data_IF_781120615613
#
_entry.id   IF_781120615613
#
_cell.length_a   1.000
_cell.length_b   1.000
_cell.length_c   1.000
_cell.angle_alpha   90.00
_cell.angle_beta   90.00
_cell.angle_gamma   90.00
#
_symmetry.space_group_name_H-M   'P 1'
#
loop_
_entity.id
_entity.type
_entity.pdbx_description
1 polymer ?
#
# COMPACT_ATOMS: atom_id res chain seq x y z
N UNK A 1 -34.33 -15.05 -33.10
CA UNK A 1 -32.62 -15.43 -33.89
C UNK A 1 -32.25 -14.47 -33.26
N UNK A 2 -31.21 -14.42 -32.40
CA UNK A 2 -30.55 -12.86 -32.05
C UNK A 2 -29.59 -13.40 -33.29
N UNK A 3 -29.32 -11.98 -34.00
CA UNK A 3 -28.07 -11.84 -34.45
C UNK A 3 -26.88 -12.17 -34.25
N UNK A 4 -25.79 -12.60 -34.05
CA UNK A 4 -24.34 -12.98 -33.89
C UNK A 4 -23.79 -11.47 -34.17
N UNK A 5 -23.26 -10.90 -32.94
CA UNK A 5 -22.42 -9.53 -33.27
C UNK A 5 -21.37 -10.26 -33.67
N UNK A 6 -20.92 -9.20 -34.74
CA UNK A 6 -19.53 -9.94 -35.93
C UNK A 6 -18.40 -10.09 -34.88
N UNK A 7 -17.72 -10.99 -35.03
CA UNK A 7 -15.89 -11.27 -34.35
C UNK A 7 -15.27 -10.54 -34.51
N UNK A 8 -15.75 -9.32 -35.22
CA UNK A 8 -14.11 -8.64 -36.32
C UNK A 8 -13.88 -7.06 -35.70
N UNK A 9 -14.79 -6.34 -34.48
CA UNK A 9 -14.76 -5.48 -33.96
C UNK A 9 -14.58 -4.95 -32.52
N UNK A 10 -14.72 -6.51 -32.01
CA UNK A 10 -13.74 -6.05 -30.17
C UNK A 10 -12.59 -5.13 -30.51
N UNK A 11 -12.72 -3.74 -30.45
CA UNK A 11 -11.47 -2.58 -30.58
C UNK A 11 -10.70 -3.75 -29.04
N UNK A 12 -9.57 -3.90 -30.18
CA UNK A 12 -8.27 -4.32 -29.53
C UNK A 12 -7.64 -2.90 -29.24
N UNK A 13 -8.15 -2.71 -28.36
CA UNK A 13 -7.61 -1.56 -27.28
C UNK A 13 -6.03 -1.77 -27.03
N UNK A 14 -5.18 -1.31 -27.50
CA UNK A 14 -3.58 -2.00 -27.18
C UNK A 14 -3.35 -1.38 -25.80
N UNK A 15 -4.28 -0.32 -25.34
CA UNK A 15 -4.17 0.24 -23.72
C UNK A 15 -4.91 -0.96 -23.28
N UNK A 16 -5.65 -1.44 -23.54
CA UNK A 16 -6.65 -3.06 -22.45
C UNK A 16 -5.03 -4.00 -22.59
N UNK A 17 -4.60 -4.06 -23.41
CA UNK A 17 -4.13 -5.48 -23.61
C UNK A 17 -2.54 -4.95 -23.41
N UNK A 18 -2.23 -3.77 -22.53
CA UNK A 18 -0.94 -3.23 -22.12
C UNK A 18 -0.44 -3.94 -20.97
N UNK A 19 0.52 -4.86 -20.94
CA UNK A 19 1.03 -5.78 -19.73
C UNK A 19 1.80 -5.19 -18.73
N UNK A 20 1.69 -4.59 -17.29
CA UNK A 20 2.82 -4.65 -16.33
C UNK A 20 1.89 -2.90 -15.88
N UNK A 21 0.83 -2.24 -16.73
CA UNK A 21 0.43 -1.30 -16.25
C UNK A 21 -0.97 -1.56 -15.55
N UNK A 22 -1.74 -2.64 -15.71
CA UNK A 22 -2.78 -3.25 -15.45
C UNK A 22 -2.61 -2.68 -13.55
N UNK A 23 -4.02 -2.70 -12.87
CA UNK A 23 -3.91 -2.68 -11.39
C UNK A 23 -3.17 -4.34 -10.70
N UNK A 24 -3.36 -5.45 -11.63
CA UNK A 24 -2.66 -6.43 -10.93
C UNK A 24 -1.63 -7.00 -11.15
N UNK A 25 -1.31 -6.19 -12.16
CA UNK A 25 0.51 -6.23 -12.40
C UNK A 25 1.38 -5.72 -11.90
N UNK A 26 0.80 -4.49 -11.29
CA UNK A 26 1.25 -3.25 -10.24
C UNK A 26 1.06 -3.96 -8.88
N UNK A 27 0.19 -4.22 -8.56
CA UNK A 27 -0.32 -5.04 -7.45
C UNK A 27 1.16 -6.18 -7.20
N UNK A 28 1.14 -6.80 -8.15
CA UNK A 28 1.68 -8.31 -8.23
C UNK A 28 3.38 -7.83 -8.08
N UNK A 29 3.95 -6.57 -9.17
CA UNK A 29 5.05 -6.13 -8.76
C UNK A 29 5.18 -5.41 -7.59
N UNK A 30 4.34 -5.04 -7.07
CA UNK A 30 4.47 -4.00 -5.44
C UNK A 30 4.73 -5.00 -4.22
N UNK A 31 3.80 -6.26 -4.38
CA UNK A 31 4.25 -7.34 -3.53
C UNK A 31 5.82 -8.28 -3.32
N UNK A 32 6.02 -8.33 -4.67
CA UNK A 32 7.56 -9.17 -4.91
C UNK A 32 8.74 -7.97 -4.69
N UNK A 33 8.32 -6.70 -4.98
CA UNK A 33 9.41 -5.43 -4.54
C UNK A 33 9.35 -6.17 -2.90
N UNK A 34 10.44 -6.19 -2.91
CA UNK A 34 11.00 -6.11 -1.41
C UNK A 34 11.28 -4.57 -1.02
N UNK A 35 10.56 -4.01 -0.25
CA UNK A 35 10.44 -2.73 0.44
C UNK A 35 10.25 -3.12 2.06
N UNK A 36 11.96 -3.49 2.50
CA UNK A 36 12.18 -3.57 3.87
C UNK A 36 10.54 -2.49 4.46
N UNK A 37 10.02 -2.49 4.76
CA UNK A 37 8.61 -1.55 6.00
C UNK A 37 9.30 -1.74 7.43
N UNK A 38 10.30 -2.33 7.82
CA UNK A 38 10.47 -2.38 9.30
C UNK A 38 11.67 -1.04 9.39
N UNK A 39 12.36 -0.66 8.19
CA UNK A 39 13.19 0.54 8.31
C UNK A 39 12.90 1.94 8.45
N UNK A 40 13.25 2.20 9.55
CA UNK A 40 12.83 4.31 9.61
C UNK A 40 13.21 5.17 7.96
N UNK A 41 11.84 5.51 8.24
CA UNK A 41 11.75 6.17 7.03
C UNK A 41 13.02 7.14 6.76
N UNK A 42 13.73 7.05 5.54
CA UNK A 42 15.05 8.00 5.18
C UNK A 42 14.30 9.37 4.98
N UNK A 43 14.67 10.34 5.81
CA UNK A 43 15.05 11.59 4.69
C UNK A 43 15.64 11.43 3.76
N UNK A 44 15.29 12.39 3.08
CA UNK A 44 15.53 12.51 1.54
C UNK A 44 16.93 12.48 1.70
N UNK A 45 17.77 11.75 0.81
CA UNK A 45 19.04 11.95 0.95
C UNK A 45 20.03 13.40 0.50
N UNK A 46 21.46 13.46 0.12
CA UNK A 46 22.35 14.58 -0.05
C UNK A 46 21.53 15.86 -0.65
N UNK A 47 21.60 16.89 0.15
CA UNK A 47 21.15 18.31 -0.14
C UNK A 47 20.79 18.65 -1.43
N UNK A 48 19.89 18.59 -2.38
CA UNK A 48 19.69 18.34 -3.72
C UNK A 48 19.53 20.26 -3.63
N UNK A 49 20.17 20.61 -4.65
CA UNK A 49 20.33 22.32 -4.81
C UNK A 49 19.09 22.68 -5.51
N UNK A 50 18.35 21.44 -5.86
CA UNK A 50 16.67 22.10 -6.64
C UNK A 50 15.95 21.89 -5.74
N UNK A 51 15.99 21.54 -4.32
CA UNK A 51 14.93 20.86 -3.22
C UNK A 51 14.36 22.37 -2.69
N UNK A 52 12.59 22.03 -3.27
CA UNK A 52 11.92 23.34 -3.20
C UNK A 52 11.49 22.97 -0.99
N UNK A 53 11.44 21.40 -0.51
CA UNK A 53 11.04 21.83 0.62
C UNK A 53 12.36 21.07 1.15
N UNK A 54 13.00 22.13 2.20
CA UNK A 54 14.03 21.65 3.09
C UNK A 54 14.12 20.42 3.57
N UNK A 55 15.15 19.85 3.83
CA UNK A 55 15.33 18.47 4.67
C UNK A 55 15.10 18.63 6.50
N UNK A 56 15.32 20.05 6.76
CA UNK A 56 14.79 19.92 8.28
C UNK A 56 13.01 20.36 8.78
N UNK A 57 12.54 20.09 6.95
CA UNK A 57 10.84 19.84 7.59
C UNK A 57 10.36 18.66 7.85
N UNK A 58 9.44 18.56 8.97
CA UNK A 58 8.85 17.51 9.99
C UNK A 58 8.00 16.30 8.41
N UNK A 59 8.36 15.42 7.96
CA UNK A 59 7.39 14.39 7.55
C UNK A 59 5.88 14.06 8.23
N UNK A 60 4.98 13.74 7.72
CA UNK A 60 3.88 12.92 7.85
C UNK A 60 3.91 11.73 9.55
N UNK A 61 4.98 10.91 9.56
CA UNK A 61 5.35 10.02 9.86
C UNK A 61 6.46 11.06 11.14
N UNK A 62 7.29 11.89 10.83
CA UNK A 62 7.86 12.67 12.19
C UNK A 62 6.51 13.31 13.07
N UNK A 63 5.56 13.43 12.39
CA UNK A 63 4.41 14.33 12.81
C UNK A 63 3.72 13.45 13.99
N UNK A 64 3.62 12.02 13.71
CA UNK A 64 2.83 11.44 14.21
C UNK A 64 3.49 10.47 15.17
N UNK A 65 5.22 10.73 14.95
CA UNK A 65 5.59 10.40 16.06
C UNK A 65 6.00 11.64 17.20
N UNK A 66 5.77 13.05 17.09
CA UNK A 66 6.00 14.02 17.44
C UNK A 66 4.47 14.14 18.75
N UNK A 67 3.15 13.61 18.14
CA UNK A 67 2.13 13.43 18.38
C UNK A 67 2.08 12.26 19.63
N UNK A 68 2.02 11.21 18.83
CA UNK A 68 2.52 9.80 19.89
C UNK A 68 3.43 10.62 21.26
N UNK A 69 4.48 11.06 21.08
CA UNK A 69 5.53 11.58 22.45
C UNK A 69 4.42 12.52 22.51
N UNK A 70 3.87 13.83 22.40
CA UNK A 70 2.63 14.68 23.01
C UNK A 70 1.80 14.19 23.93
N UNK A 71 1.35 12.72 23.67
CA UNK A 71 0.39 11.92 24.34
C UNK A 71 -0.71 12.64 23.45
N UNK A 72 -0.75 13.46 22.07
CA UNK A 72 -1.66 13.72 21.12
C UNK A 72 -2.67 12.77 20.51
N UNK A 73 -1.79 11.40 20.45
CA UNK A 73 -2.46 10.54 19.90
C UNK A 73 -2.26 9.59 20.78
N UNK A 74 -2.52 8.13 21.00
CA UNK A 74 -2.05 6.90 21.78
C UNK A 74 -1.57 5.83 20.80
N UNK A 75 -0.73 5.47 20.61
CA UNK A 75 -0.82 4.52 19.64
C UNK A 75 -0.51 3.14 20.33
N UNK A 76 -0.61 2.91 21.16
CA UNK A 76 -0.56 1.45 22.72
C UNK A 76 -1.78 1.71 23.08
N UNK A 77 -3.02 2.63 23.06
CA UNK A 77 -4.26 2.77 23.28
C UNK A 77 -4.73 0.63 23.31
N UNK A 78 -5.03 -0.02 22.58
CA UNK A 78 -5.12 -1.04 22.43
C UNK A 78 -3.97 -2.21 22.20
N UNK A 79 -2.87 -1.72 22.75
CA UNK A 79 -1.60 -2.88 22.91
C UNK A 79 -1.64 -4.01 23.88
N UNK A 80 -1.55 -5.28 23.50
CA UNK A 80 -2.36 -6.01 24.08
C UNK A 80 -3.62 -6.31 24.97
N UNK A 81 -4.42 -5.73 24.07
CA UNK A 81 -5.55 -6.08 24.68
C UNK A 81 -6.05 -7.50 23.49
N UNK A 82 -6.91 -8.26 23.71
CA UNK A 82 -7.08 -9.74 23.05
C UNK A 82 -7.95 -8.88 21.68
N UNK A 83 -7.21 -9.78 20.80
CA UNK A 83 -8.02 -9.91 19.33
C UNK A 83 -9.27 -10.92 19.33
N UNK A 84 -10.22 -10.28 19.58
CA UNK A 84 -11.73 -10.73 19.61
C UNK A 84 -11.70 -11.28 18.14
N UNK A 85 -10.82 -12.11 17.31
CA UNK A 85 -11.35 -12.39 15.93
C UNK A 85 -12.75 -13.67 15.93
N UNK A 86 -13.40 -13.26 15.46
CA UNK A 86 -14.69 -14.57 15.61
C UNK A 86 -13.79 -16.04 14.67
N UNK A 87 -13.36 -15.28 13.83
CA UNK A 87 -12.08 -16.30 12.83
C UNK A 87 -11.67 -17.56 13.32
N UNK A 88 -11.01 -17.08 14.63
CA UNK A 88 -9.37 -17.53 15.42
C UNK A 88 -10.45 -19.43 15.95
N UNK A 89 -12.04 -19.40 15.93
CA UNK A 89 -12.65 -20.91 15.99
C UNK A 89 -12.93 -21.38 15.02
N UNK A 90 -12.88 -20.98 13.74
CA UNK A 90 -13.44 -21.45 12.21
C UNK A 90 -12.35 -22.67 11.74
N UNK A 91 -11.25 -22.76 11.55
CA UNK A 91 -9.74 -23.29 10.95
C UNK A 91 -9.48 -24.35 11.60
N UNK A 92 -9.96 -24.65 12.88
CA UNK A 92 -9.36 -26.21 13.14
C UNK A 92 -10.37 -26.89 13.30
N UNK A 93 -11.12 -27.20 12.07
CA UNK A 93 -11.44 -28.94 11.69
C UNK A 93 -10.64 -29.41 10.20
N UNK A 94 -10.37 -30.42 10.76
CA UNK A 94 -9.66 -31.53 10.36
C UNK A 94 -10.54 -32.39 9.05
N UNK A 95 -10.12 -32.42 7.79
CA UNK A 95 -9.73 -33.63 7.22
C UNK A 95 -8.97 -33.88 6.16
#
# INVERSE_FOLDING_TARGET
MADPIPDNDIDENSEQNEAGTQAQDVTESARTRTTDLSEESEHGGHGNPAQIIPDDVPDLVDKMNAMNRSGQIDMDAYAGEPAMDDEDGAESSED
#
